data_IF_941528892161
#
_entry.id   IF_941528892161
#
_cell.length_a   1.000
_cell.length_b   1.000
_cell.length_c   1.000
_cell.angle_alpha   90.00
_cell.angle_beta   90.00
_cell.angle_gamma   90.00
#
_symmetry.space_group_name_H-M   'P 1'
#
loop_
_entity.id
_entity.type
_entity.pdbx_description
1 polymer ?
#
# COMPACT_ATOMS: atom_id res chain seq x y z
N UNK A 1 43.77 -38.35 39.82
CA UNK A 1 43.12 -38.06 38.85
C UNK A 1 41.32 -37.50 38.48
N UNK A 2 40.73 -36.98 39.20
CA UNK A 2 39.33 -36.65 39.63
C UNK A 2 38.89 -35.41 39.22
N UNK A 3 39.48 -34.33 38.79
CA UNK A 3 39.03 -32.72 38.41
C UNK A 3 39.01 -32.75 36.80
N UNK A 4 39.60 -33.33 35.91
CA UNK A 4 39.56 -32.53 34.71
C UNK A 4 38.57 -32.93 33.79
N UNK A 5 37.63 -33.83 34.61
CA UNK A 5 36.33 -33.81 33.56
C UNK A 5 35.16 -33.25 33.40
N UNK A 6 34.87 -31.69 34.32
CA UNK A 6 33.82 -30.69 34.60
C UNK A 6 33.90 -29.58 33.83
N UNK A 7 35.20 -29.62 32.64
CA UNK A 7 35.08 -27.95 32.15
C UNK A 7 34.83 -28.18 30.73
N UNK A 8 34.14 -29.92 30.19
CA UNK A 8 34.19 -29.75 28.76
C UNK A 8 32.62 -29.82 28.04
N UNK A 9 31.43 -29.80 29.57
CA UNK A 9 30.07 -29.56 29.45
C UNK A 9 29.25 -27.85 29.76
N UNK A 10 30.53 -26.87 29.70
CA UNK A 10 29.99 -25.54 29.84
C UNK A 10 29.57 -24.79 28.80
N UNK A 11 30.61 -25.35 27.13
CA UNK A 11 30.72 -24.25 26.19
C UNK A 11 29.58 -24.34 24.94
N UNK A 12 28.64 -25.28 25.57
CA UNK A 12 27.48 -25.54 24.19
C UNK A 12 26.32 -24.42 24.57
N UNK A 13 25.80 -23.71 26.15
CA UNK A 13 24.75 -22.84 26.05
C UNK A 13 25.03 -21.07 25.38
N UNK A 14 25.49 -21.31 24.02
CA UNK A 14 25.35 -19.68 23.27
C UNK A 14 24.09 -20.11 23.06
N UNK A 15 23.19 -19.27 23.86
CA UNK A 15 21.53 -19.08 23.42
C UNK A 15 22.06 -18.37 22.01
N UNK A 16 21.78 -18.57 21.20
CA UNK A 16 21.48 -17.49 19.64
C UNK A 16 20.24 -16.72 20.21
N UNK A 17 20.20 -15.76 20.99
CA UNK A 17 19.23 -14.50 21.54
C UNK A 17 19.36 -14.32 19.53
N UNK A 18 17.93 -14.44 19.21
CA UNK A 18 17.47 -14.42 18.09
C UNK A 18 16.92 -12.95 18.55
N UNK A 19 17.82 -11.76 17.76
CA UNK A 19 17.32 -10.62 18.22
C UNK A 19 16.46 -10.29 17.12
N UNK A 20 15.08 -9.83 18.18
CA UNK A 20 13.93 -9.41 17.22
C UNK A 20 14.28 -8.15 16.34
N UNK A 21 14.82 -7.88 15.48
CA UNK A 21 14.73 -6.70 14.86
C UNK A 21 13.60 -6.22 14.65
N UNK A 22 13.09 -5.10 15.67
CA UNK A 22 12.32 -4.18 15.83
C UNK A 22 12.38 -3.61 14.08
N UNK A 23 10.94 -3.28 13.93
CA UNK A 23 11.05 -2.62 12.02
C UNK A 23 11.80 -1.26 12.94
N UNK A 24 12.49 -0.60 11.27
CA UNK A 24 12.93 0.57 11.75
C UNK A 24 11.97 1.71 11.95
N UNK A 25 12.18 3.03 12.92
CA UNK A 25 11.15 4.32 13.16
C UNK A 25 10.63 4.63 11.66
N UNK A 26 11.57 4.70 10.43
CA UNK A 26 11.13 5.30 9.38
C UNK A 26 10.34 4.19 9.07
N UNK A 27 10.48 3.00 8.99
CA UNK A 27 9.65 2.33 8.35
C UNK A 27 8.10 2.01 8.99
N UNK A 28 8.34 2.10 10.21
CA UNK A 28 6.62 2.10 11.12
C UNK A 28 5.78 3.14 10.78
N UNK A 29 7.10 4.45 10.65
CA UNK A 29 6.04 5.70 10.30
C UNK A 29 5.31 5.69 8.91
N UNK A 30 5.40 4.72 8.21
CA UNK A 30 4.57 4.63 7.08
C UNK A 30 3.28 4.72 7.11
N UNK A 31 3.06 3.66 8.25
CA UNK A 31 1.61 3.30 8.56
C UNK A 31 0.68 4.85 8.94
N UNK A 32 1.24 5.66 9.27
CA UNK A 32 1.54 7.11 9.54
C UNK A 32 1.11 7.47 8.60
N UNK A 33 2.15 7.86 7.56
CA UNK A 33 2.63 9.25 6.89
C UNK A 33 2.01 8.91 5.44
N UNK A 34 1.88 7.33 5.05
CA UNK A 34 1.20 7.11 4.23
C UNK A 34 -0.25 7.59 3.48
N UNK A 35 -1.06 7.55 4.90
CA UNK A 35 -2.73 8.43 4.66
C UNK A 35 -2.45 9.87 3.99
N UNK A 36 -1.50 10.84 4.55
CA UNK A 36 -1.26 11.76 4.43
C UNK A 36 -0.47 12.13 3.19
N UNK A 37 -0.22 11.40 2.32
CA UNK A 37 0.38 11.21 1.21
C UNK A 37 2.09 11.50 1.49
N UNK A 38 2.57 11.34 2.74
CA UNK A 38 4.00 11.54 2.93
C UNK A 38 4.30 13.30 2.95
N UNK A 39 3.19 13.91 3.88
CA UNK A 39 3.32 15.46 4.25
C UNK A 39 5.16 15.68 5.03
N UNK A 40 5.03 17.01 5.01
CA UNK A 40 6.67 17.39 5.65
C UNK A 40 6.63 16.94 7.27
N UNK A 41 7.79 16.55 7.48
CA UNK A 41 8.16 15.63 8.44
C UNK A 41 8.15 13.96 8.14
N UNK A 42 7.68 13.76 7.10
CA UNK A 42 7.27 12.47 6.50
C UNK A 42 8.96 11.48 5.57
N UNK A 43 9.45 12.78 5.49
CA UNK A 43 10.94 12.17 4.24
C UNK A 43 11.81 11.01 4.64
N UNK A 44 11.57 10.37 6.27
CA UNK A 44 12.23 9.33 6.04
C UNK A 44 11.68 7.66 5.71
N UNK A 45 10.45 8.22 6.30
CA UNK A 45 9.02 7.16 5.87
C UNK A 45 9.17 7.06 4.56
N UNK A 46 8.87 8.12 3.32
CA UNK A 46 8.64 8.17 1.74
C UNK A 46 9.55 7.32 1.76
N UNK A 47 11.08 7.81 1.83
CA UNK A 47 12.26 6.94 1.43
C UNK A 47 12.67 5.60 1.71
N UNK A 48 11.96 5.34 3.05
CA UNK A 48 11.92 3.38 3.19
C UNK A 48 10.89 2.94 1.87
N UNK A 49 9.95 3.34 2.03
CA UNK A 49 8.62 2.72 1.66
C UNK A 49 9.48 2.74 -0.01
N UNK A 50 9.62 3.78 -0.69
CA UNK A 50 10.35 3.63 -1.86
C UNK A 50 11.23 2.61 -2.23
N UNK A 51 12.03 2.87 -0.97
CA UNK A 51 13.19 1.66 -1.13
C UNK A 51 12.61 0.19 -0.76
N UNK A 52 11.81 -0.18 0.16
CA UNK A 52 10.89 -1.78 -0.39
C UNK A 52 10.02 -1.57 -1.38
N UNK A 53 9.15 -0.75 -2.25
CA UNK A 53 9.00 -1.26 -3.31
C UNK A 53 10.13 -1.51 -4.08
N UNK A 54 11.38 -0.96 -4.43
CA UNK A 54 12.65 -0.86 -5.48
C UNK A 54 13.02 -2.03 -5.07
N UNK A 55 13.02 -2.69 -3.77
CA UNK A 55 13.60 -3.81 -3.23
C UNK A 55 12.58 -4.96 -3.28
N UNK A 56 11.62 -5.08 -3.93
CA UNK A 56 10.31 -5.62 -4.03
C UNK A 56 9.86 -6.29 -2.40
N UNK A 57 9.74 -5.54 -1.48
CA UNK A 57 9.69 -5.93 -0.19
C UNK A 57 8.26 -5.18 -0.01
N UNK A 58 7.51 -6.49 0.98
CA UNK A 58 6.05 -5.08 0.91
C UNK A 58 6.39 -3.78 1.38
N UNK A 59 5.53 -2.78 0.92
CA UNK A 59 5.74 -1.52 1.07
C UNK A 59 5.63 -1.22 2.21
N UNK A 60 4.38 -1.79 3.07
CA UNK A 60 4.19 -1.86 5.05
C UNK A 60 4.86 -2.59 5.59
N UNK A 61 5.39 -1.91 6.64
CA UNK A 61 6.57 -3.24 7.17
C UNK A 61 5.10 -4.00 8.03
N UNK A 62 5.21 -5.19 8.52
CA UNK A 62 4.45 -5.69 9.77
C UNK A 62 3.74 -4.82 10.77
N UNK A 63 2.16 -4.88 10.81
CA UNK A 63 2.38 -3.62 11.89
C UNK A 63 2.32 -4.04 13.48
N UNK A 64 2.57 -5.06 13.89
CA UNK A 64 2.77 -5.83 14.75
C UNK A 64 4.13 -5.88 15.33
N UNK A 65 4.95 -5.14 14.38
CA UNK A 65 5.94 -4.67 14.76
C UNK A 65 6.85 -3.74 14.98
N UNK A 66 5.54 -2.44 14.99
CA UNK A 66 5.46 -1.20 15.18
C UNK A 66 4.94 -0.94 15.78
N UNK A 67 3.63 -1.77 16.72
CA UNK A 67 2.69 -1.04 18.00
C UNK A 67 2.12 -2.28 18.22
N UNK A 68 1.18 -2.37 19.59
CA UNK A 68 0.39 -2.98 20.12
C UNK A 68 -1.22 -2.27 20.56
N UNK A 69 -1.47 -2.88 20.30
CA UNK A 69 -3.06 -2.84 21.13
C UNK A 69 -2.90 -2.02 22.58
N UNK A 70 -4.00 -1.52 22.87
CA UNK A 70 -4.38 -0.70 24.02
C UNK A 70 -3.96 -1.87 25.52
N UNK A 71 -4.28 -2.97 24.99
CA UNK A 71 -4.14 -3.86 26.39
C UNK A 71 -3.06 -4.77 25.74
N UNK A 72 -2.54 -4.39 24.78
CA UNK A 72 -0.66 -5.50 24.88
C UNK A 72 -1.13 -6.21 23.88
N UNK A 73 -2.39 -6.57 23.25
CA UNK A 73 -2.16 -7.21 22.08
C UNK A 73 -1.91 -7.25 20.68
N UNK A 74 -1.61 -8.12 20.26
CA UNK A 74 -0.62 -8.19 18.60
C UNK A 74 -2.14 -7.31 18.11
N UNK A 75 -1.35 -6.18 16.91
CA UNK A 75 -2.02 -5.18 16.12
C UNK A 75 -1.68 -6.13 15.19
N UNK A 76 -3.04 -6.68 14.10
CA UNK A 76 -2.77 -6.92 12.29
C UNK A 76 -3.02 -5.65 11.57
N UNK A 77 -2.40 -5.75 10.33
CA UNK A 77 -1.79 -5.02 9.70
C UNK A 77 -2.01 -5.35 8.12
N UNK A 78 -2.81 -4.82 7.07
CA UNK A 78 -2.85 -5.68 5.95
C UNK A 78 -3.21 -4.82 5.14
N UNK A 79 -2.50 -4.98 3.93
CA UNK A 79 -2.46 -4.03 2.57
C UNK A 79 -2.71 -4.71 1.35
N UNK A 80 -3.10 -4.00 0.12
CA UNK A 80 -3.77 -4.65 -1.11
C UNK A 80 -2.79 -3.70 -2.21
N UNK A 81 -2.36 -3.52 -3.00
CA UNK A 81 -1.85 -3.15 -3.91
C UNK A 81 -2.72 -3.02 -5.27
N UNK A 82 -2.58 -1.75 -5.74
CA UNK A 82 -3.52 -1.85 -6.70
C UNK A 82 -3.04 -0.38 -7.86
N UNK A 83 -3.79 -0.20 -9.38
CA UNK A 83 -3.95 0.68 -10.26
C UNK A 83 -4.98 1.83 -10.56
N UNK A 84 -4.91 2.95 -10.20
CA UNK A 84 -5.75 3.49 -11.13
C UNK A 84 -5.69 4.52 -11.90
N UNK A 85 -5.68 4.46 -13.04
CA UNK A 85 -5.40 5.39 -13.85
C UNK A 85 -5.83 7.18 -14.13
N UNK A 86 -7.13 7.07 -13.82
CA UNK A 86 -8.14 8.25 -13.77
C UNK A 86 -8.24 8.30 -12.89
N UNK A 87 -8.97 9.75 -12.36
CA UNK A 87 -9.78 10.02 -11.52
C UNK A 87 -10.95 9.40 -11.86
N UNK A 88 -12.16 9.43 -10.45
CA UNK A 88 -13.32 9.11 -10.74
C UNK A 88 -13.89 10.64 -11.90
N UNK A 89 -14.91 9.82 -12.46
CA UNK A 89 -15.47 10.71 -13.01
C UNK A 89 -16.75 11.28 -12.28
N UNK A 90 -17.04 12.55 -12.52
CA UNK A 90 -18.21 13.41 -11.70
C UNK A 90 -19.48 12.90 -11.63
N UNK A 91 -20.28 13.35 -10.98
CA UNK A 91 -21.62 11.91 -10.49
C UNK A 91 -22.32 12.27 -11.97
N UNK A 92 -22.85 10.90 -12.22
CA UNK A 92 -23.57 10.66 -13.51
C UNK A 92 -22.70 10.60 -14.41
N UNK A 93 -21.72 10.85 -14.91
CA UNK A 93 -21.07 9.75 -15.95
C UNK A 93 -19.93 8.88 -15.34
N UNK A 94 -20.05 7.85 -16.23
CA UNK A 94 -18.93 6.89 -16.57
C UNK A 94 -17.82 6.77 -17.17
N UNK A 95 -16.69 5.89 -16.45
CA UNK A 95 -15.10 6.56 -17.38
C UNK A 95 -14.99 5.12 -18.70
N UNK A 96 -15.19 5.75 -19.40
CA UNK A 96 -14.61 4.37 -20.57
C UNK A 96 -13.65 4.65 -21.44
N UNK A 97 -12.59 3.86 -21.10
CA UNK A 97 -11.19 3.56 -21.17
C UNK A 97 -11.00 2.93 -22.99
N UNK A 98 -10.34 4.00 -23.88
CA UNK A 98 -10.19 3.78 -25.26
C UNK A 98 -9.01 2.93 -24.89
N UNK A 99 -8.87 1.53 -25.41
CA UNK A 99 -7.92 0.73 -25.03
C UNK A 99 -7.09 1.02 -26.50
N UNK A 100 -5.99 1.16 -26.03
CA UNK A 100 -5.30 1.00 -27.46
C UNK A 100 -3.39 -0.08 -26.92
N UNK A 101 -4.10 -1.23 -26.97
CA UNK A 101 -2.78 -2.42 -26.62
C UNK A 101 -3.43 -2.77 -24.87
N UNK A 102 -2.57 -3.01 -24.13
CA UNK A 102 -1.91 -3.65 -23.00
C UNK A 102 -2.63 -2.24 -21.78
N UNK A 103 -2.58 -0.81 -22.57
CA UNK A 103 -2.53 -0.13 -21.48
C UNK A 103 -3.52 1.04 -22.13
N UNK A 104 -4.74 1.66 -21.35
CA UNK A 104 -5.58 2.79 -21.89
C UNK A 104 -4.95 4.10 -21.47
N UNK A 105 -4.81 4.45 -23.28
CA UNK A 105 -4.08 5.62 -23.12
C UNK A 105 -4.58 7.35 -23.05
N UNK A 106 -6.34 6.50 -23.44
CA UNK A 106 -7.41 7.96 -23.32
C UNK A 106 -8.27 7.38 -22.40
N UNK A 107 -8.94 8.39 -21.84
CA UNK A 107 -10.44 7.87 -20.98
C UNK A 107 -11.25 9.37 -21.15
N UNK A 108 -12.43 8.68 -21.35
CA UNK A 108 -13.43 10.00 -21.26
C UNK A 108 -14.62 8.83 -20.45
N UNK A 109 -14.78 10.45 -19.59
CA UNK A 109 -16.13 10.31 -18.85
C UNK A 109 -17.69 10.53 -19.61
N UNK A 110 -18.52 9.91 -19.87
CA UNK A 110 -20.19 9.69 -20.60
C UNK A 110 -21.07 9.74 -19.52
N UNK A 111 -21.90 10.58 -19.79
CA UNK A 111 -23.38 10.87 -18.71
C UNK A 111 -23.59 8.82 -18.51
N UNK A 112 -24.08 8.53 -17.58
CA UNK A 112 -24.63 7.39 -17.72
C UNK A 112 -25.61 6.61 -18.14
N UNK A 113 -26.12 7.48 -18.38
CA UNK A 113 -27.51 6.78 -19.80
C UNK A 113 -27.18 6.69 -21.19
N UNK A 114 -25.87 7.30 -21.17
CA UNK A 114 -25.35 7.13 -22.74
C UNK A 114 -24.10 6.36 -22.80
N UNK A 115 -24.10 5.60 -21.92
CA UNK A 115 -22.99 4.31 -21.53
C UNK A 115 -23.21 3.05 -22.31
N UNK A 116 -23.16 2.75 -23.56
CA UNK A 116 -23.59 1.62 -24.23
C UNK A 116 -23.87 0.63 -23.89
N UNK A 117 -24.70 0.06 -24.16
CA UNK A 117 -24.90 -1.77 -24.81
C UNK A 117 -25.40 -1.56 -26.13
N UNK A 118 -25.73 -0.25 -26.91
CA UNK A 118 -25.92 -0.09 -28.62
C UNK A 118 -25.96 1.46 -28.81
N UNK A 119 -24.63 1.77 -28.88
CA UNK A 119 -24.21 3.40 -29.76
C UNK A 119 -25.29 3.80 -30.44
N UNK A 120 -26.12 4.50 -30.84
CA UNK A 120 -27.15 5.20 -32.20
C UNK A 120 -26.08 6.73 -32.43
N UNK A 121 -25.51 6.63 -33.79
CA UNK A 121 -24.71 7.78 -34.09
C UNK A 121 -25.28 8.88 -33.85
N UNK A 122 -26.62 9.00 -33.42
CA UNK A 122 -27.12 10.60 -33.41
C UNK A 122 -27.82 11.65 -32.28
N UNK A 123 -27.10 10.77 -31.07
CA UNK A 123 -27.19 11.07 -29.71
C UNK A 123 -26.16 12.42 -29.45
N UNK A 124 -26.02 13.05 -29.35
CA UNK A 124 -25.28 14.37 -28.81
C UNK A 124 -24.67 13.70 -27.11
N UNK A 125 -24.03 13.10 -27.23
CA UNK A 125 -24.16 12.42 -25.43
C UNK A 125 -22.94 13.23 -24.89
N UNK A 126 -23.54 14.09 -23.73
CA UNK A 126 -22.73 14.91 -23.29
C UNK A 126 -21.26 13.60 -22.41
N UNK A 127 -19.99 14.32 -22.63
CA UNK A 127 -18.85 13.92 -22.50
C UNK A 127 -17.73 14.84 -22.24
N UNK A 128 -16.44 14.27 -21.19
CA UNK A 128 -15.60 15.17 -20.95
C UNK A 128 -14.51 13.98 -21.14
N UNK A 129 -13.00 14.60 -21.43
CA UNK A 129 -11.84 13.80 -20.91
C UNK A 129 -11.70 13.18 -19.85
N UNK A 130 -11.17 12.31 -19.51
CA UNK A 130 -11.09 12.17 -17.95
C UNK A 130 -9.54 12.12 -17.41
N UNK A 131 -9.54 13.00 -16.13
CA UNK A 131 -8.43 12.93 -15.67
C UNK A 131 -7.31 12.61 -15.23
N UNK A 132 -6.52 12.02 -16.07
CA UNK A 132 -4.90 11.08 -15.55
C UNK A 132 -4.41 11.36 -14.35
N UNK A 133 -4.64 10.65 -13.25
CA UNK A 133 -3.82 10.38 -11.69
C UNK A 133 -2.42 10.73 -11.93
N UNK A 134 -1.56 11.88 -11.33
CA UNK A 134 -0.24 11.83 -11.67
C UNK A 134 0.24 10.65 -10.64
N UNK A 135 -0.51 9.92 -9.98
CA UNK A 135 0.08 8.81 -9.15
C UNK A 135 -0.92 8.01 -9.26
N UNK A 136 -0.59 6.93 -10.51
CA UNK A 136 -1.83 6.37 -10.23
C UNK A 136 -1.73 4.86 -9.35
N UNK A 137 -1.03 4.46 -8.65
CA UNK A 137 -0.42 3.72 -7.66
C UNK A 137 -1.13 3.63 -6.34
N UNK A 138 -1.19 2.60 -5.80
CA UNK A 138 -2.34 2.69 -4.51
C UNK A 138 -2.19 1.71 -3.69
N UNK A 139 -2.22 2.10 -2.48
CA UNK A 139 -2.42 0.88 -1.40
C UNK A 139 -3.65 1.13 -0.55
N UNK A 140 -4.43 0.23 -0.33
CA UNK A 140 -5.84 -0.08 0.48
C UNK A 140 -5.13 -0.82 1.68
N UNK A 141 -5.50 -0.03 2.79
CA UNK A 141 -4.68 -0.40 3.58
C UNK A 141 -6.33 -0.51 5.18
N UNK A 142 -5.98 -1.43 5.85
CA UNK A 142 -6.45 -2.46 7.04
C UNK A 142 -5.57 -2.79 8.28
N UNK A 143 -6.61 -2.29 9.27
CA UNK A 143 -5.94 -2.65 10.49
C UNK A 143 -6.99 -3.38 11.54
N UNK A 144 -6.65 -4.28 11.93
CA UNK A 144 -7.45 -5.62 12.68
C UNK A 144 -9.04 -5.54 12.04
N UNK A 145 -8.74 -6.04 10.29
CA UNK A 145 -10.07 -6.25 9.46
C UNK A 145 -10.68 -4.70 9.22
N UNK A 146 -10.45 -3.73 9.70
CA UNK A 146 -11.15 -2.54 9.62
C UNK A 146 -11.22 -1.75 8.63
N UNK A 147 -11.30 -1.41 7.43
CA UNK A 147 -10.92 -0.24 6.02
C UNK A 147 -10.61 0.68 6.80
N UNK A 148 -9.18 1.14 6.68
CA UNK A 148 -9.00 2.86 6.92
C UNK A 148 -8.83 3.75 5.27
N UNK A 149 -8.60 2.89 4.39
CA UNK A 149 -9.04 3.76 2.82
C UNK A 149 -7.52 3.35 1.69
N UNK A 150 -7.93 4.17 1.11
CA UNK A 150 -6.88 3.84 -0.45
C UNK A 150 -6.35 4.97 -0.43
N UNK A 151 -5.05 4.98 -0.27
CA UNK A 151 -4.07 6.23 -0.83
C UNK A 151 -3.11 5.80 -1.39
N UNK A 152 -3.35 7.07 -2.89
CA UNK A 152 -2.08 6.81 -3.59
C UNK A 152 -0.42 7.70 -3.49
N UNK A 153 0.18 7.06 -4.02
CA UNK A 153 1.49 7.44 -3.97
C UNK A 153 2.33 7.43 -5.15
#
# INVERSE_FOLDING_TARGET
MRTFALILMASLLFFHSNAAKASSQDACAIWICLPGGFPSGCAGAYSEFKKRIKKGRDPLPKLSSCTTGPNGERVDGHYQLGYERFEPCEDGFVLRERRQGYRATEGVCYRTHCAPSQFQENNICENYQAILRPKPQYVKMWVNGEYLGQYFY
#
